data_IF_932997543783
#
_entry.id   IF_932997543783
#
_cell.length_a   1.000
_cell.length_b   1.000
_cell.length_c   1.000
_cell.angle_alpha   90.00
_cell.angle_beta   90.00
_cell.angle_gamma   90.00
#
_symmetry.space_group_name_H-M   'P 1'
#
loop_
_entity.id
_entity.type
_entity.pdbx_description
1 polymer ?
#
# COMPACT_ATOMS: atom_id res chain seq x y z
N UNK A 1 1.58 11.05 6.45
CA UNK A 1 1.28 9.71 6.74
C UNK A 1 1.20 8.63 7.34
N UNK A 2 -0.21 8.03 7.90
CA UNK A 2 -0.37 7.03 9.15
C UNK A 2 0.72 6.07 9.15
N UNK A 3 1.04 5.33 10.45
CA UNK A 3 1.67 4.10 10.15
C UNK A 3 1.37 3.31 8.72
N UNK A 4 -0.19 2.89 8.89
CA UNK A 4 -1.12 2.39 7.90
C UNK A 4 -0.32 2.89 6.31
N UNK A 5 -0.45 4.35 6.26
CA UNK A 5 -0.47 5.18 4.87
C UNK A 5 1.25 4.69 4.17
N UNK A 6 1.67 5.13 4.78
CA UNK A 6 3.42 4.92 4.94
C UNK A 6 3.49 3.07 4.82
N UNK A 7 3.19 1.97 5.50
CA UNK A 7 3.20 0.54 4.92
C UNK A 7 2.85 0.22 3.39
N UNK A 8 1.53 0.71 3.09
CA UNK A 8 1.19 0.36 2.01
C UNK A 8 1.54 1.07 0.95
N UNK A 9 1.95 2.30 1.42
CA UNK A 9 2.95 3.33 -0.19
C UNK A 9 4.26 2.11 0.04
N UNK A 10 4.98 1.78 1.17
CA UNK A 10 6.11 1.20 0.80
C UNK A 10 5.72 -0.10 -0.43
N UNK A 11 4.92 -0.67 0.03
CA UNK A 11 4.32 -1.83 -0.54
C UNK A 11 3.92 -1.60 -1.82
N UNK A 12 3.55 -0.67 -2.26
CA UNK A 12 3.14 -0.24 -3.59
C UNK A 12 3.97 0.35 -4.48
N UNK A 13 5.27 0.21 -4.05
CA UNK A 13 6.63 1.51 -4.78
C UNK A 13 6.91 0.95 -5.79
N UNK A 14 7.74 2.07 -6.79
CA UNK A 14 7.90 1.48 -7.93
C UNK A 14 9.33 1.17 -8.04
N UNK A 15 9.50 0.14 -6.72
CA UNK A 15 10.84 -0.47 -7.29
C UNK A 15 10.43 -1.95 -7.97
N UNK A 16 11.67 -2.61 -8.54
CA UNK A 16 11.47 -3.34 -9.30
C UNK A 16 11.25 -4.68 -8.77
N UNK A 17 11.41 -4.77 -7.00
CA UNK A 17 11.33 -5.90 -5.93
C UNK A 17 9.51 -6.11 -5.65
N UNK A 18 9.14 -7.30 -5.66
CA UNK A 18 7.90 -7.27 -5.14
C UNK A 18 8.15 -7.03 -3.50
N UNK A 19 6.71 -6.42 -3.04
CA UNK A 19 6.89 -6.79 -1.63
C UNK A 19 6.66 -7.88 -1.20
N UNK A 20 7.85 -7.93 -0.12
CA UNK A 20 7.74 -9.30 0.82
C UNK A 20 6.55 -9.79 1.38
N UNK A 21 6.30 -11.30 1.27
CA UNK A 21 5.05 -11.54 1.30
C UNK A 21 5.23 -11.14 3.32
N UNK A 22 5.72 -10.97 4.37
CA UNK A 22 6.01 -10.50 5.42
C UNK A 22 5.46 -8.87 5.25
N UNK A 23 5.63 -8.17 4.48
CA UNK A 23 5.01 -7.10 4.68
C UNK A 23 4.07 -7.13 4.13
N UNK A 24 2.90 -7.76 3.50
CA UNK A 24 1.62 -7.83 2.66
C UNK A 24 0.80 -8.54 4.10
N UNK A 25 1.72 -9.47 4.70
CA UNK A 25 0.96 -10.31 5.87
C UNK A 25 0.73 -9.14 6.72
N UNK A 26 1.87 -8.25 7.10
CA UNK A 26 2.07 -7.56 8.29
C UNK A 26 0.57 -6.19 8.13
N UNK A 27 0.80 -5.73 6.74
CA UNK A 27 -0.80 -4.94 5.98
C UNK A 27 -2.04 -5.97 6.71
N UNK A 28 -2.14 -7.14 5.87
CA UNK A 28 -3.33 -7.67 6.44
C UNK A 28 -4.14 -7.75 7.85
N UNK A 29 -2.77 -8.17 8.76
CA UNK A 29 -3.11 -8.41 10.17
C UNK A 29 -3.55 -6.12 10.46
N UNK A 30 -2.79 -5.41 10.55
CA UNK A 30 -3.36 -4.50 10.64
C UNK A 30 -4.64 -3.79 10.06
N UNK A 31 -4.99 -4.14 9.19
CA UNK A 31 -5.87 -3.95 8.37
C UNK A 31 -7.50 -4.70 9.20
N UNK A 32 -7.60 -5.95 10.03
CA UNK A 32 -8.10 -6.73 10.24
C UNK A 32 -8.33 -5.91 11.65
N UNK A 33 -6.99 -5.89 12.34
CA UNK A 33 -7.09 -5.17 13.59
C UNK A 33 -7.94 -3.77 14.15
N UNK A 34 -7.64 -2.61 13.33
CA UNK A 34 -7.94 -1.68 12.97
C UNK A 34 -8.94 -1.22 12.04
N UNK A 35 -10.24 -1.13 12.35
CA UNK A 35 -11.44 -0.83 11.08
C UNK A 35 -11.49 0.49 10.72
N UNK A 36 -10.45 1.58 10.95
CA UNK A 36 -10.63 2.99 10.61
C UNK A 36 -9.45 2.76 9.61
N UNK A 37 -8.72 1.55 9.30
CA UNK A 37 -7.09 1.91 8.24
C UNK A 37 -8.14 1.61 6.91
N UNK A 38 -9.76 0.78 6.75
CA UNK A 38 -9.83 0.10 5.84
C UNK A 38 -9.67 1.78 4.86
N UNK A 39 -10.73 3.04 4.82
CA UNK A 39 -10.38 4.23 3.94
C UNK A 39 -8.90 4.49 3.58
N UNK A 40 -8.23 4.67 5.07
CA UNK A 40 -6.94 5.14 4.58
C UNK A 40 -5.93 3.99 3.69
N UNK A 41 -6.02 3.12 3.49
CA UNK A 41 -5.54 1.51 2.57
C UNK A 41 -6.26 2.08 1.35
N UNK A 42 -7.71 1.88 1.05
CA UNK A 42 -8.26 2.25 -0.06
C UNK A 42 -7.94 3.85 -0.72
N UNK A 43 -8.00 5.00 0.24
CA UNK A 43 -7.37 6.10 -1.02
C UNK A 43 -5.93 5.81 -1.37
N UNK A 44 -5.00 5.35 -0.56
CA UNK A 44 -3.71 4.94 -1.02
C UNK A 44 -3.58 4.37 -2.58
N UNK A 45 -4.56 3.16 -2.48
CA UNK A 45 -4.42 2.31 -3.60
C UNK A 45 -5.18 3.01 -4.76
N UNK A 46 -6.04 3.55 -4.43
CA UNK A 46 -6.88 4.37 -5.52
C UNK A 46 -5.77 5.73 -6.10
N UNK A 47 -4.73 6.57 -5.29
CA UNK A 47 -3.44 7.18 -5.65
C UNK A 47 -3.01 6.53 -6.72
N UNK A 48 -2.76 5.40 -6.41
CA UNK A 48 -1.54 4.88 -7.20
C UNK A 48 -2.37 3.69 -8.21
N UNK A 49 -3.46 3.49 -8.21
CA UNK A 49 -3.78 3.12 -9.68
C UNK A 49 -4.51 4.26 -10.70
N UNK A 50 -4.25 5.23 -10.14
CA UNK A 50 -4.11 6.43 -10.83
C UNK A 50 -2.81 6.75 -11.29
N UNK A 51 -1.52 6.49 -10.92
CA UNK A 51 -0.49 6.69 -11.50
C UNK A 51 0.26 6.09 -12.65
N UNK A 52 0.41 7.31 -13.30
CA UNK A 52 1.16 7.31 -15.11
C UNK A 52 2.19 7.28 -15.21
N UNK A 53 2.94 7.10 -16.34
CA UNK A 53 4.11 6.74 -17.20
C UNK A 53 5.24 6.50 -16.26
N UNK A 54 6.09 6.89 -15.62
CA UNK A 54 7.20 6.25 -14.89
C UNK A 54 7.09 5.65 -14.15
N UNK A 55 6.17 5.41 -13.49
CA UNK A 55 4.91 5.24 -12.07
C UNK A 55 4.68 4.19 -12.65
N UNK A 56 4.50 3.14 -13.88
CA UNK A 56 3.76 2.14 -14.19
C UNK A 56 3.59 0.60 -13.44
N UNK A 57 4.58 0.34 -12.14
CA UNK A 57 4.88 -0.22 -11.61
C UNK A 57 3.62 -0.57 -9.89
N UNK A 58 2.96 1.11 -9.87
CA UNK A 58 2.28 1.55 -8.74
C UNK A 58 1.30 0.07 -8.99
N UNK A 59 0.98 0.23 -10.55
CA UNK A 59 -0.44 -0.37 -11.29
C UNK A 59 -0.70 -1.62 -11.63
#
# INVERSE_FOLDING_TARGET
YSDMQAKVRSATSNDPWSPSGAAMNELLKLHITRKHCFIEIMEMIDKRLNDHGKNWRHV
#
